data_IF_694511254181
#
_entry.id   IF_694511254181
#
_cell.length_a   1.000
_cell.length_b   1.000
_cell.length_c   1.000
_cell.angle_alpha   90.00
_cell.angle_beta   90.00
_cell.angle_gamma   90.00
#
_symmetry.space_group_name_H-M   'P 1'
#
loop_
_entity.id
_entity.type
_entity.pdbx_description
1 polymer ?
#
# COMPACT_ATOMS: atom_id res chain seq x y z
N UNK A 1 10.99 -45.31 -18.35
CA UNK A 1 9.43 -44.70 -17.47
C UNK A 1 10.38 -43.54 -17.07
N UNK A 2 9.82 -42.91 -17.47
CA UNK A 2 9.78 -40.94 -17.51
C UNK A 2 9.78 -40.12 -16.35
N UNK A 3 10.20 -40.47 -15.26
CA UNK A 3 9.77 -39.90 -13.96
C UNK A 3 10.01 -37.95 -14.39
N UNK A 4 9.03 -37.28 -14.08
CA UNK A 4 8.72 -35.74 -14.08
C UNK A 4 8.51 -35.38 -13.13
N UNK A 5 9.51 -35.00 -11.88
CA UNK A 5 9.41 -33.88 -10.45
C UNK A 5 10.66 -33.49 -10.63
N UNK A 6 10.86 -31.95 -10.52
CA UNK A 6 9.97 -31.04 -9.94
C UNK A 6 9.99 -29.92 -10.21
N UNK A 7 9.34 -29.53 -11.23
CA UNK A 7 9.66 -28.15 -11.77
C UNK A 7 8.47 -27.06 -11.41
N UNK A 8 7.68 -27.66 -10.98
CA UNK A 8 6.40 -26.91 -9.75
C UNK A 8 7.10 -26.39 -8.47
N UNK A 9 8.23 -27.09 -7.87
CA UNK A 9 8.13 -26.96 -6.31
C UNK A 9 8.97 -24.99 -6.32
N UNK A 10 9.91 -24.84 -7.19
CA UNK A 10 10.30 -23.55 -7.42
C UNK A 10 9.82 -22.59 -7.71
N UNK A 11 8.74 -23.09 -8.88
CA UNK A 11 7.46 -21.74 -8.76
C UNK A 11 6.37 -21.80 -8.04
N UNK A 12 5.70 -22.54 -7.46
CA UNK A 12 5.11 -22.11 -6.42
C UNK A 12 5.53 -21.64 -5.06
N UNK A 13 6.68 -21.82 -5.23
CA UNK A 13 7.43 -21.46 -3.88
C UNK A 13 8.35 -19.57 -3.71
N UNK A 14 8.22 -19.32 -4.90
CA UNK A 14 8.32 -17.63 -5.59
C UNK A 14 6.96 -17.17 -5.67
N UNK A 15 6.14 -17.92 -5.59
CA UNK A 15 4.69 -16.90 -6.09
C UNK A 15 3.97 -16.82 -4.48
N UNK A 16 4.48 -18.16 -3.39
CA UNK A 16 3.53 -18.05 -1.97
C UNK A 16 4.38 -16.95 -1.27
N UNK A 17 6.43 -17.12 -1.37
CA UNK A 17 6.81 -15.75 -1.12
C UNK A 17 6.63 -14.80 -1.34
N UNK A 18 5.90 -14.52 -2.58
CA UNK A 18 5.65 -12.86 -3.07
C UNK A 18 4.11 -12.66 -2.73
N UNK A 19 3.31 -13.39 -2.55
CA UNK A 19 2.06 -13.19 -1.94
C UNK A 19 2.30 -12.45 -0.35
N UNK A 20 3.11 -13.60 0.81
CA UNK A 20 3.44 -13.66 1.94
C UNK A 20 4.03 -12.12 1.90
N UNK A 21 5.42 -11.86 1.37
CA UNK A 21 5.96 -10.55 1.47
C UNK A 21 5.29 -9.49 1.45
N UNK A 22 4.19 -9.06 0.32
CA UNK A 22 3.23 -8.59 -0.40
C UNK A 22 2.50 -8.40 0.72
N UNK A 23 1.94 -8.75 1.68
CA UNK A 23 1.17 -8.62 2.82
C UNK A 23 1.96 -8.03 3.95
N UNK A 24 2.81 -8.81 4.30
CA UNK A 24 3.73 -8.56 5.37
C UNK A 24 4.09 -6.69 4.93
N UNK A 25 4.57 -6.52 4.16
CA UNK A 25 4.84 -5.54 3.46
C UNK A 25 3.71 -3.83 3.61
N UNK A 26 2.50 -4.86 3.16
CA UNK A 26 1.51 -3.61 3.06
C UNK A 26 0.69 -3.62 4.12
N UNK A 27 1.14 -4.67 5.15
CA UNK A 27 0.39 -4.57 6.63
C UNK A 27 1.42 -3.75 7.60
N UNK A 28 2.53 -4.16 7.55
CA UNK A 28 4.15 -3.48 8.74
C UNK A 28 4.73 -2.23 8.41
N UNK A 29 4.99 -2.18 6.62
CA UNK A 29 5.51 -1.21 6.29
C UNK A 29 4.72 0.06 5.61
N UNK A 30 3.54 -0.66 4.98
CA UNK A 30 2.63 0.60 4.13
C UNK A 30 2.68 2.21 5.08
N UNK A 31 2.01 2.17 6.17
CA UNK A 31 2.18 3.25 7.34
C UNK A 31 3.60 3.93 7.29
N UNK A 32 4.36 2.99 7.73
CA UNK A 32 5.74 3.83 7.91
C UNK A 32 6.45 4.66 6.44
N UNK A 33 6.11 4.20 5.70
CA UNK A 33 6.48 4.41 4.20
C UNK A 33 5.46 5.94 3.88
N UNK A 34 4.35 5.91 4.15
CA UNK A 34 3.06 6.88 4.08
C UNK A 34 3.73 7.82 4.72
N UNK A 35 4.34 7.84 6.29
CA UNK A 35 4.78 8.83 6.71
C UNK A 35 6.17 9.60 6.42
N UNK A 36 6.83 8.68 6.24
CA UNK A 36 7.86 9.14 5.66
C UNK A 36 7.76 9.55 4.65
N UNK A 37 7.21 9.43 3.65
CA UNK A 37 6.35 10.18 1.89
C UNK A 37 5.99 11.94 2.44
N UNK A 38 5.14 11.71 3.66
CA UNK A 38 4.42 12.75 4.03
C UNK A 38 5.87 13.98 4.60
N UNK A 39 6.70 13.32 5.33
CA UNK A 39 7.37 13.69 5.62
C UNK A 39 8.62 14.67 4.95
N UNK A 40 8.92 13.83 4.06
CA UNK A 40 9.66 14.49 2.76
C UNK A 40 9.37 15.58 1.74
N UNK A 41 7.70 15.31 1.65
CA UNK A 41 6.88 16.14 0.93
C UNK A 41 6.31 17.27 1.63
N UNK A 42 6.68 17.54 2.97
CA UNK A 42 5.99 18.46 3.45
C UNK A 42 4.84 18.66 3.41
N UNK A 43 4.14 17.63 3.59
CA UNK A 43 2.74 17.56 3.18
C UNK A 43 1.54 18.04 4.19
N UNK A 44 1.10 19.14 3.99
CA UNK A 44 0.78 19.43 5.53
C UNK A 44 -0.70 18.63 5.34
N UNK A 45 -0.24 17.93 6.93
CA UNK A 45 -1.66 17.09 7.71
C UNK A 45 -2.90 17.83 7.62
N UNK A 46 -3.78 16.58 7.93
CA UNK A 46 -5.35 17.29 7.99
C UNK A 46 -5.14 17.89 9.48
N UNK A 47 -5.84 19.63 9.23
CA UNK A 47 -6.32 20.29 10.60
C UNK A 47 -7.49 19.32 11.28
N UNK A 48 -7.14 18.85 12.36
CA UNK A 48 -7.74 18.53 13.17
C UNK A 48 -8.84 19.43 13.95
N UNK A 49 -10.02 19.63 13.29
CA UNK A 49 -10.76 20.55 13.39
C UNK A 49 -11.77 20.18 14.57
N UNK A 50 -12.10 20.91 15.86
CA UNK A 50 -13.28 20.17 16.45
C UNK A 50 -14.64 20.69 16.31
N UNK A 51 -15.23 19.65 15.39
CA UNK A 51 -16.59 19.84 14.52
C UNK A 51 -17.36 18.53 14.65
N UNK A 52 -18.17 19.17 15.92
CA UNK A 52 -19.66 19.20 16.03
C UNK A 52 -20.30 18.57 14.34
N UNK A 53 -21.02 16.92 14.79
CA UNK A 53 -22.12 16.80 13.66
C UNK A 53 -21.36 16.35 12.27
N UNK A 54 -22.17 15.18 11.87
CA UNK A 54 -21.87 14.06 10.57
C UNK A 54 -22.53 14.55 9.48
N UNK A 55 -22.86 16.31 9.29
CA UNK A 55 -23.51 16.72 7.81
C UNK A 55 -22.79 17.53 7.41
N UNK A 56 -22.11 18.57 8.06
CA UNK A 56 -20.96 19.33 6.53
C UNK A 56 -20.12 18.93 6.51
N UNK A 57 -19.65 18.87 5.27
CA UNK A 57 -18.71 19.24 4.19
C UNK A 57 -18.40 20.56 4.64
N UNK A 58 -17.47 20.67 5.74
CA UNK A 58 -16.73 21.98 6.46
C UNK A 58 -16.50 22.11 5.14
N UNK A 59 -16.15 23.97 5.16
CA UNK A 59 -15.60 24.89 3.94
C UNK A 59 -14.08 24.35 3.59
N UNK A 60 -13.62 23.64 4.66
CA UNK A 60 -11.77 23.57 3.98
C UNK A 60 -11.89 22.21 4.08
N UNK A 61 -11.59 21.76 2.54
CA UNK A 61 -11.69 19.97 2.63
C UNK A 61 -10.10 20.09 3.39
N UNK A 62 -9.68 18.63 3.52
CA UNK A 62 -8.43 18.36 3.68
C UNK A 62 -7.25 18.77 2.34
N UNK A 63 -6.05 19.21 2.48
CA UNK A 63 -5.79 19.79 1.30
C UNK A 63 -5.49 18.07 0.39
N UNK A 64 -5.16 18.52 -0.95
CA UNK A 64 -5.82 17.36 -1.76
C UNK A 64 -4.27 16.54 -2.19
N UNK A 65 -3.09 17.22 -1.30
CA UNK A 65 -2.10 16.97 -1.51
C UNK A 65 -1.74 15.71 -0.28
N UNK A 66 -2.70 15.83 0.46
CA UNK A 66 -2.69 14.91 1.90
C UNK A 66 -3.28 13.40 1.56
N UNK A 67 -3.84 13.64 0.48
CA UNK A 67 -5.17 12.31 -0.03
C UNK A 67 -4.09 11.83 -1.04
N UNK A 68 -3.31 12.44 -1.80
CA UNK A 68 -2.45 12.16 -3.04
C UNK A 68 -1.21 11.00 -2.44
N UNK A 69 -0.72 12.15 -1.37
CA UNK A 69 0.24 11.87 -0.76
C UNK A 69 0.66 9.88 -0.09
N UNK A 70 -1.05 9.25 0.25
CA UNK A 70 -0.74 7.77 -0.05
C UNK A 70 -1.11 6.89 -0.98
N UNK A 71 -1.02 7.65 -2.28
CA UNK A 71 -0.44 7.07 -3.05
C UNK A 71 1.22 6.86 -4.07
N UNK A 72 1.84 7.16 -3.23
CA UNK A 72 3.17 7.92 -3.14
C UNK A 72 3.59 6.38 -3.11
N UNK A 73 4.13 5.76 -1.65
CA UNK A 73 4.53 5.03 -1.60
C UNK A 73 3.94 3.18 -2.65
N UNK A 74 2.65 3.62 -3.18
CA UNK A 74 2.53 2.46 -3.85
C UNK A 74 2.60 2.48 -5.64
N UNK A 75 2.96 3.83 -5.94
CA UNK A 75 3.38 4.10 -6.86
C UNK A 75 4.70 3.39 -6.88
N UNK A 76 5.06 3.95 -5.88
CA UNK A 76 7.02 3.22 -5.82
C UNK A 76 6.64 2.04 -6.04
N UNK A 77 6.28 0.83 -4.98
CA UNK A 77 6.19 -0.05 -5.14
C UNK A 77 6.12 -0.78 -6.85
N UNK A 78 5.02 -0.37 -7.25
CA UNK A 78 4.30 -1.00 -8.64
C UNK A 78 5.28 -0.34 -9.48
N UNK A 79 6.01 0.61 -9.20
CA UNK A 79 6.98 1.32 -11.01
C UNK A 79 8.08 0.30 -10.08
N UNK A 80 8.35 -0.12 -9.01
CA UNK A 80 9.74 -1.33 -8.83
C UNK A 80 9.22 -2.97 -9.42
N UNK A 81 7.81 -2.84 -9.15
CA UNK A 81 7.59 -4.45 -9.93
C UNK A 81 7.60 -4.96 -11.23
N UNK A 82 7.00 -3.04 -12.01
CA UNK A 82 7.29 -3.17 -13.55
C UNK A 82 8.43 -3.43 -13.80
N UNK A 83 10.00 -2.95 -13.14
CA UNK A 83 11.14 -2.77 -13.43
C UNK A 83 11.12 -4.25 -13.76
N UNK A 84 10.47 -4.97 -12.77
CA UNK A 84 11.18 -6.32 -12.79
C UNK A 84 10.83 -7.62 -14.43
N UNK A 85 9.59 -6.72 -14.89
CA UNK A 85 8.95 -7.41 -15.85
C UNK A 85 10.24 -8.47 -17.17
N UNK A 86 10.86 -7.43 -17.47
CA UNK A 86 11.69 -8.51 -18.48
C UNK A 86 12.50 -9.54 -17.92
N UNK A 87 12.76 -9.74 -16.78
CA UNK A 87 13.26 -10.91 -15.93
C UNK A 87 12.06 -11.62 -15.55
N UNK A 88 12.33 -13.09 -16.19
CA UNK A 88 11.13 -14.00 -16.27
C UNK A 88 11.10 -14.09 -14.47
N UNK A 89 12.79 -14.53 -14.01
CA UNK A 89 12.22 -15.36 -12.67
C UNK A 89 12.08 -14.38 -11.37
N UNK A 90 12.26 -13.11 -11.93
CA UNK A 90 11.81 -11.79 -11.02
C UNK A 90 10.54 -11.57 -10.94
N UNK A 91 10.08 -11.50 -11.85
CA UNK A 91 8.27 -11.41 -12.41
C UNK A 91 7.43 -12.26 -11.44
N UNK A 92 8.03 -13.55 -11.39
CA UNK A 92 6.87 -14.60 -10.77
C UNK A 92 7.16 -14.23 -9.37
N UNK A 93 7.59 -13.37 -8.77
CA UNK A 93 7.79 -13.30 -7.18
C UNK A 93 7.30 -11.59 -7.04
N UNK A 94 7.49 -10.60 -7.94
CA UNK A 94 7.14 -9.39 -7.92
C UNK A 94 5.77 -9.06 -8.73
N UNK A 95 4.85 -9.85 -9.18
CA UNK A 95 3.34 -9.75 -9.86
C UNK A 95 2.75 -10.22 -8.00
N UNK A 96 3.07 -11.41 -7.83
CA UNK A 96 2.38 -11.54 -6.68
C UNK A 96 2.62 -10.78 -5.09
N UNK A 97 3.55 -10.49 -5.18
CA UNK A 97 3.91 -9.23 -4.40
C UNK A 97 3.45 -8.11 -4.39
N UNK A 98 3.29 -7.50 -5.52
CA UNK A 98 2.64 -6.29 -5.90
C UNK A 98 0.90 -6.65 -5.87
N UNK A 99 0.55 -7.57 -6.43
CA UNK A 99 -0.58 -7.92 -6.44
C UNK A 99 -1.30 -7.70 -5.12
N UNK A 100 -0.32 -8.29 -4.03
CA UNK A 100 -1.05 -8.61 -2.38
C UNK A 100 -0.54 -7.32 -1.82
N UNK A 101 0.22 -6.72 -2.15
CA UNK A 101 0.55 -5.07 -1.56
C UNK A 101 -0.52 -4.23 -1.44
N UNK A 102 -0.94 -4.04 -3.15
CA UNK A 102 -1.50 -2.92 -3.54
C UNK A 102 -3.26 -3.23 -2.77
N UNK A 103 -4.01 -4.23 -2.37
CA UNK A 103 -5.60 -4.15 -1.76
C UNK A 103 -4.67 -3.85 -0.34
N UNK A 104 -3.69 -4.66 0.19
CA UNK A 104 -3.37 -4.28 1.93
C UNK A 104 -2.89 -3.00 2.02
N UNK A 105 -2.27 -2.29 1.23
CA UNK A 105 -2.28 -0.87 1.15
C UNK A 105 -3.93 -0.11 1.16
N UNK A 106 -4.74 -0.65 0.46
CA UNK A 106 -5.75 0.44 0.23
C UNK A 106 -6.80 -0.15 1.28
N UNK A 107 -6.60 -0.95 1.79
CA UNK A 107 -7.36 -1.72 3.06
C UNK A 107 -6.31 -0.71 4.30
N UNK A 108 -5.57 -0.45 4.41
CA UNK A 108 -4.50 0.27 5.53
C UNK A 108 -5.12 1.56 5.38
N UNK A 109 -4.77 2.37 3.97
CA UNK A 109 -5.49 3.52 4.01
C UNK A 109 -6.69 3.79 4.37
N UNK A 110 -7.61 2.72 4.02
CA UNK A 110 -9.44 3.14 4.36
C UNK A 110 -9.61 2.94 5.60
N UNK A 111 -8.91 2.40 6.53
CA UNK A 111 -9.05 2.21 7.77
C UNK A 111 -8.31 3.61 8.57
N UNK A 112 -7.50 3.91 8.34
CA UNK A 112 -7.00 4.67 8.70
C UNK A 112 -7.38 6.36 8.35
N UNK A 113 -7.77 6.51 7.42
CA UNK A 113 -8.31 7.49 6.49
C UNK A 113 -9.59 8.17 7.17
N UNK A 114 -10.21 6.38 7.39
CA UNK A 114 -12.13 6.51 8.43
C UNK A 114 -11.61 6.58 9.45
N UNK A 115 -10.86 6.44 10.44
CA UNK A 115 -10.02 6.35 11.83
C UNK A 115 -10.31 8.08 11.92
N UNK A 116 -9.34 8.82 10.96
CA UNK A 116 -8.87 10.26 11.31
C UNK A 116 -10.45 10.96 10.89
N UNK A 117 -11.41 10.65 9.95
CA UNK A 117 -12.45 11.52 10.09
C UNK A 117 -13.56 11.19 10.87
N UNK A 118 -13.61 9.94 11.71
CA UNK A 118 -14.54 9.63 12.29
C UNK A 118 -14.44 9.20 13.95
N UNK A 119 -13.36 9.80 14.34
CA UNK A 119 -12.99 9.25 15.58
C UNK A 119 -11.71 10.26 16.27
N UNK A 120 -11.64 11.49 15.65
CA UNK A 120 -10.84 12.52 15.96
C UNK A 120 -11.80 13.09 17.15
N UNK A 121 -11.05 12.81 18.59
CA UNK A 121 -12.31 13.64 19.48
C UNK A 121 -11.41 14.93 19.72
N UNK A 122 -12.37 15.95 20.33
CA UNK A 122 -12.56 17.26 20.41
C UNK A 122 -11.64 17.91 21.30
#
# INVERSE_FOLDING_TARGET
MWARAPAASGRGWRISSGVSAGVLLGFFCYLPAVNRWQHYGDVPQPRVYPHESFTSLGSDPPPVGYWVSWAGPVVFVVACGLMTIPWRAARQFALPLVGAFVPMAALVAWIFIGMELFFTPD
#
